data_IF_043075200017
#
_entry.id   IF_043075200017
#
_cell.length_a   1.000
_cell.length_b   1.000
_cell.length_c   1.000
_cell.angle_alpha   90.00
_cell.angle_beta   90.00
_cell.angle_gamma   90.00
#
_symmetry.space_group_name_H-M   'P 1'
#
loop_
_entity.id
_entity.type
_entity.pdbx_description
1 polymer ?
#
# COMPACT_ATOMS: atom_id res chain seq x y z
N UNK A 1 -3.30 -9.87 5.28
CA UNK A 1 -3.75 -8.03 6.00
C UNK A 1 -4.80 -7.71 4.94
N UNK A 2 -5.86 -7.43 4.92
CA UNK A 2 -6.69 -6.88 4.51
C UNK A 2 -6.75 -5.07 4.47
N UNK A 3 -6.93 -5.13 2.72
CA UNK A 3 -7.14 -3.36 3.13
C UNK A 3 -8.38 -3.00 1.97
N UNK A 4 -9.46 -3.65 2.04
CA UNK A 4 -10.85 -3.53 2.04
C UNK A 4 -11.08 -2.55 0.50
N UNK A 5 -10.44 -2.85 -0.64
CA UNK A 5 -10.02 -2.16 -1.71
C UNK A 5 -9.99 -1.03 -1.65
N UNK A 6 -8.67 -0.50 -0.43
CA UNK A 6 -8.41 0.63 -0.59
C UNK A 6 -6.75 0.71 -1.75
N UNK A 7 -6.25 2.00 -1.70
CA UNK A 7 -4.94 1.91 -2.88
C UNK A 7 -3.83 1.54 -1.72
N UNK A 8 -3.76 2.27 -0.99
CA UNK A 8 -3.15 2.55 0.71
C UNK A 8 -4.20 3.05 1.67
N UNK A 9 -3.44 2.23 3.11
CA UNK A 9 -3.63 2.51 4.31
C UNK A 9 -2.56 3.05 5.25
N UNK A 10 -2.88 4.49 5.83
CA UNK A 10 -1.63 4.38 6.61
C UNK A 10 -2.49 5.26 8.07
N UNK A 11 -1.44 4.56 9.02
CA UNK A 11 -1.96 4.42 10.82
C UNK A 11 -1.03 5.33 11.42
N UNK A 12 -1.31 5.56 12.26
CA UNK A 12 -0.35 6.81 13.07
C UNK A 12 -0.67 6.51 14.41
N UNK A 13 -0.06 6.37 15.92
CA UNK A 13 -0.55 6.57 17.22
C UNK A 13 -0.53 7.87 17.29
N UNK A 14 -1.75 7.69 18.42
CA UNK A 14 -2.50 9.55 18.52
C UNK A 14 -0.78 10.43 19.36
N UNK A 15 -0.05 9.14 19.67
CA UNK A 15 0.90 9.98 20.23
C UNK A 15 1.73 10.87 18.87
N UNK A 16 2.23 10.26 18.20
CA UNK A 16 2.91 10.51 16.61
C UNK A 16 1.70 12.09 15.72
N UNK A 17 0.28 11.39 16.33
CA UNK A 17 -0.25 12.71 15.68
C UNK A 17 -0.10 13.80 16.27
N UNK A 18 -0.55 13.71 17.78
CA UNK A 18 -0.23 14.96 18.61
C UNK A 18 1.17 15.69 18.65
N UNK A 19 2.09 14.82 18.00
CA UNK A 19 3.67 15.41 17.85
C UNK A 19 3.45 16.40 16.40
N UNK A 20 2.76 15.46 15.43
CA UNK A 20 2.69 16.32 14.34
C UNK A 20 1.74 17.68 14.24
N UNK A 21 0.38 17.89 15.40
CA UNK A 21 0.08 19.00 15.26
C UNK A 21 0.26 20.26 16.00
N UNK A 22 0.78 19.45 16.84
CA UNK A 22 1.99 20.50 17.58
C UNK A 22 3.14 21.41 16.59
N UNK A 23 3.23 20.50 16.15
CA UNK A 23 4.96 20.92 15.02
C UNK A 23 3.83 21.65 13.82
N UNK A 24 2.88 21.46 14.19
CA UNK A 24 2.06 21.86 12.07
C UNK A 24 1.93 23.61 13.34
N UNK A 25 1.14 23.57 14.43
CA UNK A 25 0.88 24.69 14.77
C UNK A 25 2.06 25.87 15.40
N UNK A 26 3.33 25.44 15.61
CA UNK A 26 4.27 26.00 16.29
C UNK A 26 4.85 26.83 14.62
N UNK A 27 4.05 26.16 13.53
CA UNK A 27 5.13 26.63 12.29
C UNK A 27 3.80 27.84 11.59
N UNK A 28 2.03 27.69 11.84
CA UNK A 28 1.41 27.93 11.07
C UNK A 28 0.83 28.83 12.39
N UNK A 29 0.62 30.13 12.06
CA UNK A 29 -0.80 30.71 13.11
C UNK A 29 -2.06 30.53 13.01
N UNK A 30 -2.66 29.59 13.69
CA UNK A 30 -4.47 29.11 14.05
C UNK A 30 -5.18 30.03 14.36
N UNK A 31 -5.74 31.16 13.49
CA UNK A 31 -6.74 31.60 14.52
C UNK A 31 -8.06 31.69 13.83
N UNK A 32 -9.35 31.41 15.07
CA UNK A 32 -10.48 31.69 14.72
C UNK A 32 -11.11 33.09 15.11
N UNK A 33 -11.83 33.72 14.23
CA UNK A 33 -12.48 34.79 14.00
C UNK A 33 -13.67 35.05 14.57
N UNK A 34 -15.08 35.31 14.82
CA UNK A 34 -16.46 35.33 14.36
C UNK A 34 -17.09 36.23 14.75
N UNK A 35 -17.83 36.65 14.33
CA UNK A 35 -18.67 38.59 14.43
C UNK A 35 -20.12 37.70 14.16
N UNK A 36 -20.67 37.92 15.15
CA UNK A 36 -22.48 37.06 15.39
C UNK A 36 -22.76 38.42 15.18
N UNK A 37 -24.30 38.59 14.28
CA UNK A 37 -25.44 39.56 13.98
C UNK A 37 -25.55 40.67 15.39
N UNK A 38 -25.52 40.10 16.31
CA UNK A 38 -25.79 40.95 17.88
C UNK A 38 -24.50 41.93 17.82
N UNK A 39 -23.64 42.36 16.99
CA UNK A 39 -22.19 42.52 17.20
C UNK A 39 -21.09 42.02 18.24
N UNK A 40 -21.29 40.80 18.63
CA UNK A 40 -20.84 40.26 19.53
C UNK A 40 -19.61 39.66 18.70
N UNK A 41 -18.01 40.13 19.27
CA UNK A 41 -16.77 38.92 18.26
C UNK A 41 -16.09 38.72 19.45
N UNK A 42 -15.74 37.04 18.62
CA UNK A 42 -14.66 35.97 18.97
C UNK A 42 -13.27 35.80 18.47
N UNK A 43 -12.04 36.28 19.43
CA UNK A 43 -11.06 35.98 18.62
C UNK A 43 -10.41 34.75 19.44
N UNK A 44 -9.77 33.98 19.26
CA UNK A 44 -9.15 32.79 19.96
C UNK A 44 -7.30 32.54 18.85
N UNK A 45 -6.67 32.44 19.36
CA UNK A 45 -5.23 32.16 18.85
C UNK A 45 -4.98 30.73 19.80
N UNK A 46 -4.61 30.02 19.10
CA UNK A 46 -4.27 28.58 19.52
C UNK A 46 -2.70 28.07 19.58
N UNK A 47 -2.55 27.46 21.06
CA UNK A 47 -1.13 27.16 21.26
C UNK A 47 -1.07 25.41 20.73
N UNK A 48 -1.76 24.98 21.28
CA UNK A 48 -1.44 23.02 20.78
C UNK A 48 -3.30 22.67 20.57
N UNK A 49 -2.88 21.77 19.64
CA UNK A 49 -4.03 21.04 19.42
C UNK A 49 -3.29 19.38 19.27
N UNK A 50 -4.52 18.49 20.82
CA UNK A 50 -4.27 17.02 20.61
C UNK A 50 -5.50 16.43 20.73
N UNK A 51 -5.54 15.33 19.92
CA UNK A 51 -6.59 14.12 19.68
C UNK A 51 -6.49 14.03 21.03
N UNK A 52 -8.07 13.71 21.82
CA UNK A 52 -7.99 12.55 23.07
C UNK A 52 -8.93 11.78 22.91
N UNK A 53 -9.21 11.35 24.56
CA UNK A 53 -10.04 9.76 24.26
C UNK A 53 -11.56 10.32 23.95
N UNK A 54 -12.17 8.71 23.89
CA UNK A 54 -13.30 9.23 23.62
C UNK A 54 -14.19 9.00 22.01
N UNK A 55 -13.42 9.76 20.87
CA UNK A 55 -13.60 9.71 19.69
C UNK A 55 -13.88 8.14 19.28
N UNK A 56 -14.44 8.08 18.44
CA UNK A 56 -15.05 6.64 17.64
C UNK A 56 -15.00 6.45 16.15
N UNK A 57 -14.22 5.93 15.59
CA UNK A 57 -14.88 5.58 14.14
C UNK A 57 -14.40 7.37 13.05
N UNK A 58 -15.47 7.78 12.80
CA UNK A 58 -15.56 8.82 12.26
C UNK A 58 -15.87 9.91 12.70
N UNK A 59 -15.73 10.10 14.22
CA UNK A 59 -15.72 10.73 15.19
C UNK A 59 -14.50 11.09 15.99
N UNK A 60 -14.03 12.40 15.84
CA UNK A 60 -12.55 12.58 16.14
C UNK A 60 -12.53 13.84 17.62
N UNK A 61 -12.25 13.39 18.66
CA UNK A 61 -12.57 14.30 20.18
C UNK A 61 -11.34 14.99 19.91
N UNK A 62 -10.90 16.47 19.91
CA UNK A 62 -9.66 17.51 19.85
C UNK A 62 -10.19 18.15 21.20
N UNK A 63 -8.43 18.31 21.94
CA UNK A 63 -8.73 19.68 22.83
C UNK A 63 -7.71 20.81 22.27
N UNK A 64 -8.34 21.59 22.81
CA UNK A 64 -7.73 22.61 21.71
C UNK A 64 -7.26 23.98 23.13
N UNK A 65 -6.29 24.17 23.14
CA UNK A 65 -5.42 24.80 23.99
C UNK A 65 -5.19 26.44 23.36
N UNK A 66 -6.30 27.60 23.85
CA UNK A 66 -6.57 28.94 23.70
C UNK A 66 -5.45 29.79 24.42
N UNK A 67 -3.97 30.06 23.52
CA UNK A 67 -3.18 30.96 23.85
C UNK A 67 -3.80 32.07 24.42
N UNK A 68 -4.34 33.25 23.41
CA UNK A 68 -4.88 34.18 23.72
C UNK A 68 -6.28 33.64 23.11
N UNK A 69 -7.33 34.49 23.86
CA UNK A 69 -8.68 35.04 23.50
C UNK A 69 -9.52 35.84 23.92
N UNK A 70 -10.48 36.67 23.08
CA UNK A 70 -11.35 37.67 23.63
C UNK A 70 -12.73 37.75 23.34
N UNK A 71 -13.27 37.84 24.17
CA UNK A 71 -15.15 37.99 23.64
C UNK A 71 -15.18 39.39 23.73
N UNK A 72 -15.93 40.27 22.87
CA UNK A 72 -16.21 41.50 23.20
C UNK A 72 -17.86 41.73 22.31
N UNK A 73 -18.37 42.86 22.96
CA UNK A 73 -19.85 43.62 22.29
C UNK A 73 -20.85 42.98 23.62
N UNK A 74 -21.63 42.57 23.33
CA UNK A 74 -22.23 42.04 24.14
C UNK A 74 -22.11 40.97 25.45
N UNK A 75 -21.25 40.24 25.09
CA UNK A 75 -20.24 40.06 26.58
C UNK A 75 -19.11 40.61 26.27
N UNK A 76 -18.05 40.76 27.18
CA UNK A 76 -16.89 41.36 27.12
C UNK A 76 -16.09 40.45 27.79
N UNK A 77 -15.12 39.85 27.88
CA UNK A 77 -14.04 38.93 28.47
C UNK A 77 -12.76 38.30 28.06
N UNK A 78 -11.85 38.02 28.91
CA UNK A 78 -10.64 36.92 28.42
C UNK A 78 -11.20 35.62 28.17
N UNK A 79 -10.65 35.32 27.37
CA UNK A 79 -10.55 33.41 27.13
C UNK A 79 -9.33 33.02 26.89
N UNK A 80 -8.49 33.52 27.51
CA UNK A 80 -6.85 33.28 27.68
C UNK A 80 -7.05 31.92 28.41
N UNK A 81 -6.08 31.15 27.66
CA UNK A 81 -5.92 29.56 28.97
C UNK A 81 -7.51 28.83 28.77
N UNK A 82 -8.32 29.30 27.99
CA UNK A 82 -9.55 28.04 28.14
C UNK A 82 -9.14 26.87 27.29
N UNK A 83 -9.66 25.96 27.25
CA UNK A 83 -9.74 24.33 26.29
C UNK A 83 -10.47 24.23 26.02
N UNK A 84 -11.30 24.15 24.95
CA UNK A 84 -12.46 23.67 24.49
C UNK A 84 -11.75 21.87 23.85
N UNK A 85 -12.71 21.49 24.39
CA UNK A 85 -13.04 19.77 24.05
C UNK A 85 -14.13 19.73 23.21
N UNK A 86 -13.61 19.54 21.50
CA UNK A 86 -14.70 19.26 20.33
C UNK A 86 -14.54 17.93 20.41
N UNK A 87 -16.01 17.62 19.60
CA UNK A 87 -15.79 16.53 18.10
C UNK A 87 -16.39 16.72 17.23
N UNK A 88 -15.36 15.98 16.52
CA UNK A 88 -15.44 16.48 14.26
C UNK A 88 -15.78 14.95 13.99
N UNK A 89 -16.79 15.40 13.01
CA UNK A 89 -16.91 14.27 12.16
C UNK A 89 -16.00 14.58 10.43
N UNK A 90 -15.12 13.41 10.71
CA UNK A 90 -14.00 13.34 10.01
C UNK A 90 -14.86 13.09 8.26
N UNK A 91 -15.66 12.45 8.76
CA UNK A 91 -16.93 12.24 6.69
C UNK A 91 -16.84 14.06 5.89
N UNK A 92 -17.44 14.68 7.03
CA UNK A 92 -17.72 15.69 6.70
C UNK A 92 -17.26 17.38 6.52
N UNK A 93 -15.40 17.12 6.98
CA UNK A 93 -14.61 17.67 6.85
C UNK A 93 -14.59 18.46 5.27
N UNK A 94 -14.54 17.52 4.38
CA UNK A 94 -14.85 17.82 2.74
C UNK A 94 -15.58 17.81 2.40
N UNK A 95 -16.99 18.07 3.19
CA UNK A 95 -18.20 18.44 2.66
C UNK A 95 -18.64 19.90 3.27
N UNK A 96 -19.59 20.80 2.55
CA UNK A 96 -19.66 22.26 2.66
C UNK A 96 -20.88 22.06 3.32
N UNK A 97 -21.81 20.84 3.88
CA UNK A 97 -22.55 21.45 4.09
C UNK A 97 -24.06 20.77 5.51
N UNK A 98 -22.74 20.34 6.89
CA UNK A 98 -23.78 20.81 8.33
C UNK A 98 -23.20 21.03 8.87
N UNK A 99 -23.37 21.18 10.38
CA UNK A 99 -22.67 21.56 11.77
C UNK A 99 -21.64 19.84 12.05
N UNK A 100 -20.04 20.39 11.50
CA UNK A 100 -19.53 18.94 11.90
C UNK A 100 -18.62 19.51 13.03
N UNK A 101 -18.91 20.10 13.47
CA UNK A 101 -18.11 20.49 15.37
C UNK A 101 -19.26 20.42 16.55
N UNK A 102 -19.22 19.67 17.09
CA UNK A 102 -19.86 19.75 18.50
C UNK A 102 -18.90 20.59 19.52
N UNK A 103 -19.05 21.01 20.72
CA UNK A 103 -18.59 21.32 21.75
C UNK A 103 -19.16 20.01 23.26
N UNK A 104 -18.17 19.40 23.07
CA UNK A 104 -18.28 18.85 24.64
C UNK A 104 -17.83 18.78 25.87
N UNK A 105 -17.13 19.82 25.69
CA UNK A 105 -16.77 20.73 26.86
C UNK A 105 -15.83 21.90 26.58
N UNK A 106 -16.83 23.45 26.84
CA UNK A 106 -16.20 24.57 26.72
C UNK A 106 -14.83 24.32 27.02
N UNK A 107 -14.68 24.16 28.23
CA UNK A 107 -13.00 24.63 28.96
C UNK A 107 -12.93 23.89 30.04
N UNK A 108 -11.79 22.52 29.79
CA UNK A 108 -11.63 21.28 30.88
C UNK A 108 -9.95 22.06 31.47
N UNK A 109 -9.83 23.69 31.55
CA UNK A 109 -9.15 24.06 32.26
C UNK A 109 -9.80 24.35 33.40
N UNK A 110 -11.13 25.21 33.31
CA UNK A 110 -11.70 25.83 34.48
C UNK A 110 -11.39 27.04 34.45
N UNK A 111 -11.27 27.85 33.54
CA UNK A 111 -10.67 28.89 33.55
C UNK A 111 -11.73 29.63 33.59
N UNK A 112 -13.02 29.47 33.06
CA UNK A 112 -14.97 29.71 32.47
C UNK A 112 -15.59 29.02 34.31
N UNK A 113 -16.02 29.95 35.30
CA UNK A 113 -16.92 29.15 35.76
C UNK A 113 -18.27 28.65 34.99
N UNK A 114 -18.03 27.14 34.85
CA UNK A 114 -19.53 26.54 34.55
C UNK A 114 -20.67 26.96 35.20
N UNK A 115 -21.05 27.55 36.48
CA UNK A 115 -22.12 27.52 37.49
C UNK A 115 -22.56 29.33 36.75
N UNK A 116 -21.89 30.02 36.04
CA UNK A 116 -22.52 31.32 35.47
C UNK A 116 -22.85 31.12 34.33
N UNK A 117 -24.06 31.84 34.18
CA UNK A 117 -25.27 31.91 32.76
C UNK A 117 -24.41 32.10 31.64
N UNK A 118 -22.90 33.11 32.25
CA UNK A 118 -22.14 33.81 30.92
C UNK A 118 -21.45 32.41 30.54
N UNK A 119 -21.28 31.20 31.07
CA UNK A 119 -20.91 29.79 30.40
C UNK A 119 -21.12 29.68 29.18
N UNK A 120 -23.11 29.22 29.48
CA UNK A 120 -23.82 28.56 28.65
C UNK A 120 -23.96 29.75 27.17
N UNK A 121 -23.74 30.98 27.47
CA UNK A 121 -23.61 32.08 26.47
C UNK A 121 -22.50 32.33 25.83
N UNK A 122 -21.57 32.17 26.70
CA UNK A 122 -20.11 31.69 25.39
C UNK A 122 -20.39 30.28 24.56
N UNK A 123 -20.82 29.41 26.00
CA UNK A 123 -20.88 28.01 25.07
C UNK A 123 -21.44 28.04 23.50
N UNK A 124 -23.01 28.77 23.87
CA UNK A 124 -23.62 28.80 21.85
C UNK A 124 -22.77 29.59 20.95
N UNK A 125 -22.38 30.66 21.77
CA UNK A 125 -21.21 31.08 20.46
C UNK A 125 -20.04 30.86 19.92
N UNK A 126 -19.40 29.81 21.33
CA UNK A 126 -18.17 28.98 20.40
C UNK A 126 -18.80 27.84 19.46
N UNK A 127 -19.75 27.12 19.49
CA UNK A 127 -20.50 26.49 18.68
C UNK A 127 -20.27 27.19 17.13
N UNK A 128 -20.86 28.36 17.33
CA UNK A 128 -21.63 29.50 16.00
C UNK A 128 -19.76 29.28 15.47
N UNK A 129 -18.49 29.72 16.37
CA UNK A 129 -17.40 29.82 16.17
C UNK A 129 -16.58 28.86 15.09
N UNK A 130 -17.20 27.73 15.89
CA UNK A 130 -16.13 26.49 15.80
C UNK A 130 -17.01 26.01 13.69
N UNK A 131 -17.94 26.26 13.88
CA UNK A 131 -18.78 25.75 12.59
C UNK A 131 -18.69 26.34 11.72
N UNK A 132 -18.69 27.61 11.90
CA UNK A 132 -17.77 29.51 11.16
C UNK A 132 -16.37 28.94 10.60
N UNK A 133 -15.42 28.45 11.34
CA UNK A 133 -14.35 28.15 10.85
C UNK A 133 -13.79 26.83 10.75
N UNK A 134 -14.87 25.79 10.80
CA UNK A 134 -14.70 24.19 9.76
C UNK A 134 -13.62 24.37 8.82
N UNK A 135 -13.33 25.15 8.05
CA UNK A 135 -12.37 25.19 6.91
C UNK A 135 -11.52 25.00 7.24
N UNK A 136 -11.06 25.77 8.39
CA UNK A 136 -9.61 25.86 9.33
C UNK A 136 -9.43 25.01 10.01
N UNK A 137 -10.38 24.12 10.91
CA UNK A 137 -10.05 22.83 11.19
C UNK A 137 -9.49 21.71 10.32
N UNK A 138 -10.37 21.55 9.10
CA UNK A 138 -9.98 20.74 7.83
C UNK A 138 -8.73 20.90 7.30
N UNK A 139 -8.20 22.21 7.24
CA UNK A 139 -7.33 22.20 6.83
C UNK A 139 -5.59 21.92 8.30
N UNK A 140 -6.02 22.30 9.24
CA UNK A 140 -5.33 21.23 10.10
C UNK A 140 -5.49 20.32 10.62
N UNK A 141 -6.14 19.67 10.40
CA UNK A 141 -6.42 18.11 9.90
C UNK A 141 -5.59 17.66 8.70
N UNK A 142 -5.45 18.24 7.43
CA UNK A 142 -5.70 18.11 6.23
C UNK A 142 -3.41 17.90 6.38
N UNK A 143 -3.04 18.31 7.14
CA UNK A 143 -1.65 18.50 7.71
C UNK A 143 -1.12 16.84 8.18
N UNK A 144 -2.58 15.99 8.89
CA UNK A 144 -2.26 15.26 9.06
C UNK A 144 -1.74 13.84 7.81
N UNK A 145 -2.52 14.20 6.34
CA UNK A 145 -2.74 13.07 5.46
C UNK A 145 -1.21 12.83 5.30
N UNK A 146 -0.95 11.35 4.95
CA UNK A 146 0.09 11.23 4.64
C UNK A 146 0.29 11.56 3.03
N UNK A 147 1.62 12.22 2.83
CA UNK A 147 2.34 13.11 1.54
C UNK A 147 3.67 12.52 1.18
N UNK A 148 3.37 11.15 0.91
CA UNK A 148 4.56 10.87 0.09
C UNK A 148 5.21 11.85 -0.70
N UNK A 149 6.51 11.52 -1.11
CA UNK A 149 7.32 12.60 -1.88
C UNK A 149 6.97 11.53 -3.57
N UNK A 150 6.84 10.49 -3.38
CA UNK A 150 6.30 9.25 -4.56
C UNK A 150 5.03 10.15 -5.47
N UNK A 151 5.22 10.37 -6.57
CA UNK A 151 4.08 10.79 -6.94
C UNK A 151 2.98 9.88 -7.13
N UNK A 152 3.09 8.81 -7.54
CA UNK A 152 1.90 7.18 -7.99
C UNK A 152 1.41 6.88 -6.44
N UNK A 153 2.04 7.75 -5.51
CA UNK A 153 1.21 7.30 -4.14
C UNK A 153 0.45 8.47 -3.63
N UNK A 154 0.43 9.65 -4.43
CA UNK A 154 0.14 10.57 -3.96
C UNK A 154 -1.92 10.33 -3.94
N UNK A 155 -2.36 10.75 -2.60
CA UNK A 155 -3.70 10.41 -2.59
C UNK A 155 -4.42 11.14 -3.35
N UNK A 156 -5.72 11.49 -3.97
CA UNK A 156 -6.74 11.25 -4.93
C UNK A 156 -7.93 11.89 -4.04
N UNK A 157 -8.25 10.79 -3.66
CA UNK A 157 -9.91 10.45 -2.72
C UNK A 157 -9.15 9.77 -1.22
N UNK A 158 -9.79 10.46 -0.34
CA UNK A 158 -9.42 9.48 0.90
C UNK A 158 -10.60 9.86 1.57
N UNK A 159 -10.43 9.01 2.98
CA UNK A 159 -11.17 9.07 4.51
C UNK A 159 -10.55 8.79 5.34
N UNK A 160 -10.85 9.60 6.40
CA UNK A 160 -10.52 9.38 7.77
C UNK A 160 -10.99 8.33 9.19
N UNK A 161 -10.30 7.79 9.64
CA UNK A 161 -10.98 7.15 10.83
C UNK A 161 -9.64 7.27 12.19
N UNK A 162 -10.72 7.18 13.44
CA UNK A 162 -10.40 6.93 14.45
C UNK A 162 -10.31 5.55 15.03
N UNK A 163 -9.46 4.84 15.42
CA UNK A 163 -9.45 3.34 16.26
C UNK A 163 -9.30 3.56 17.37
N UNK A 164 -9.54 3.38 18.67
CA UNK A 164 -9.89 3.35 20.12
C UNK A 164 -9.87 2.14 20.36
N UNK A 165 -8.84 1.58 21.13
CA UNK A 165 -8.28 -0.14 21.40
C UNK A 165 -9.13 -0.57 22.42
N UNK A 166 -9.88 -1.51 22.39
CA UNK A 166 -11.16 -1.71 23.55
C UNK A 166 -9.96 -2.29 25.01
N UNK A 167 -9.03 -2.40 25.03
CA UNK A 167 -7.83 -2.40 25.77
C UNK A 167 -6.81 -1.58 26.61
N UNK A 168 -7.30 -0.28 25.86
CA UNK A 168 -6.35 0.80 26.40
C UNK A 168 -4.97 0.87 25.84
N UNK A 169 -4.85 0.11 24.88
CA UNK A 169 -3.16 0.06 24.47
C UNK A 169 -3.04 0.78 23.62
N UNK A 170 -3.30 1.28 22.52
CA UNK A 170 -3.15 2.58 21.90
C UNK A 170 -4.03 2.74 21.10
N UNK A 171 -4.19 4.32 20.81
CA UNK A 171 -5.55 4.75 19.65
C UNK A 171 -4.70 5.20 18.39
N UNK A 172 -5.40 4.90 17.48
CA UNK A 172 -4.70 5.06 16.09
C UNK A 172 -5.85 6.03 15.14
N UNK A 173 -4.54 6.95 14.72
CA UNK A 173 -5.68 7.77 13.23
C UNK A 173 -5.35 7.18 12.32
N UNK A 174 -6.27 6.78 11.24
CA UNK A 174 -6.06 6.14 10.23
C UNK A 174 -6.73 7.24 8.32
N UNK A 175 -5.41 6.97 7.72
CA UNK A 175 -6.09 7.74 6.72
C UNK A 175 -6.42 6.42 5.08
N UNK A 176 -7.16 6.22 5.15
CA UNK A 176 -7.79 5.32 3.75
C UNK A 176 -7.90 6.03 2.86
N UNK A 177 -6.93 5.83 1.99
CA UNK A 177 -6.95 6.50 0.60
C UNK A 177 -7.05 5.73 -0.80
N UNK A 178 -7.14 6.13 -1.94
CA UNK A 178 -7.19 6.07 -3.37
C UNK A 178 -6.37 7.14 -4.31
N UNK A 179 -5.10 6.48 -5.11
CA UNK A 179 -4.29 7.50 -6.00
C UNK A 179 -5.66 7.69 -7.11
N UNK A 180 -6.53 7.52 -7.71
CA UNK A 180 -7.14 7.56 -8.25
C UNK A 180 -8.70 8.15 -8.14
N UNK A 181 -9.24 8.79 -9.30
CA UNK A 181 -10.50 9.23 -8.74
C UNK A 181 -11.42 8.54 -8.41
N UNK A 182 -11.37 7.24 -8.39
CA UNK A 182 -12.32 6.11 -8.24
C UNK A 182 -13.31 6.86 -7.15
N UNK A 183 -14.57 6.33 -7.11
CA UNK A 183 -15.56 6.34 -6.26
C UNK A 183 -15.42 5.94 -5.22
N UNK A 184 -15.18 5.92 -3.65
CA UNK A 184 -14.98 5.86 -2.34
C UNK A 184 -15.81 5.67 -1.32
N UNK A 185 -17.27 6.14 -1.92
CA UNK A 185 -18.33 6.09 -0.73
C UNK A 185 -18.68 4.78 -0.19
N UNK A 186 -18.79 3.58 -1.55
CA UNK A 186 -18.57 2.01 -0.41
C UNK A 186 -17.72 1.67 -0.29
N UNK A 187 -16.41 1.89 0.05
CA UNK A 187 -15.50 1.55 0.63
C UNK A 187 -15.35 1.14 2.16
N UNK A 188 -14.79 0.43 2.60
CA UNK A 188 -15.37 0.05 4.54
C UNK A 188 -13.81 0.98 5.16
N UNK A 189 -14.27 1.51 6.04
CA UNK A 189 -13.36 2.05 7.35
C UNK A 189 -13.16 1.41 7.69
N UNK A 190 -12.43 0.07 7.75
CA UNK A 190 -12.08 -0.76 8.51
C UNK A 190 -10.47 -1.21 8.53
N UNK A 191 -10.10 -1.45 9.65
CA UNK A 191 -8.53 -1.72 9.97
C UNK A 191 -8.46 -3.11 10.12
N UNK A 192 -7.59 -3.71 9.78
CA UNK A 192 -7.02 -5.48 9.84
C UNK A 192 -6.12 -4.41 10.79
N UNK A 193 -6.63 -5.62 12.50
CA UNK A 193 -5.61 -5.44 13.41
C UNK A 193 -4.40 -6.04 13.68
N UNK A 194 -3.71 -7.28 12.34
CA UNK A 194 -2.54 -7.97 12.28
C UNK A 194 -1.53 -7.14 11.71
N UNK A 195 -1.99 -5.49 10.93
CA UNK A 195 -1.15 -4.38 10.89
C UNK A 195 -0.50 -3.89 12.12
N UNK A 196 -1.55 -3.77 13.68
CA UNK A 196 -0.74 -3.17 14.59
C UNK A 196 -0.55 -4.63 15.61
N UNK A 197 0.46 -3.75 16.21
CA UNK A 197 2.17 -4.67 16.89
C UNK A 197 1.73 -4.15 18.54
N UNK A 198 1.57 -2.75 18.81
CA UNK A 198 2.02 -1.88 19.52
C UNK A 198 3.27 -1.83 19.67
N UNK A 199 4.12 -2.07 19.13
CA UNK A 199 5.59 -1.81 19.38
C UNK A 199 5.93 -0.37 18.47
N UNK A 200 5.55 -0.52 16.98
CA UNK A 200 5.24 0.44 16.22
C UNK A 200 4.26 1.42 16.07
N UNK A 201 4.81 2.64 16.04
CA UNK A 201 3.30 4.09 15.93
C UNK A 201 2.88 4.41 14.81
N UNK A 202 3.88 3.85 13.68
CA UNK A 202 3.69 4.56 12.14
C UNK A 202 3.36 3.11 10.95
N UNK A 203 2.19 2.76 10.50
CA UNK A 203 1.95 1.99 9.65
C UNK A 203 1.87 2.23 7.36
N UNK A 204 1.81 1.64 7.23
CA UNK A 204 1.75 1.83 5.70
C UNK A 204 1.29 0.06 5.28
N UNK A 205 0.23 0.10 4.76
CA UNK A 205 -0.68 -1.14 3.72
C UNK A 205 -0.57 -0.85 2.38
N UNK A 206 -0.38 -1.52 1.71
CA UNK A 206 -0.37 -1.00 -0.01
C UNK A 206 -1.01 -2.32 -0.72
N UNK A 207 -1.77 -1.92 -1.58
CA UNK A 207 -2.59 -3.36 -2.09
C UNK A 207 -1.68 -3.66 -3.11
N UNK A 208 -1.91 -4.98 -3.18
CA UNK A 208 -1.06 -5.66 -3.56
C UNK A 208 -1.17 -5.67 -5.45
N UNK A 209 -1.75 -4.54 -6.11
CA UNK A 209 -1.80 -4.00 -7.45
C UNK A 209 -0.87 -3.14 -7.12
N UNK A 210 -0.83 -2.45 -6.15
CA UNK A 210 0.33 -1.48 -6.43
C UNK A 210 1.32 -1.63 -6.37
N UNK A 211 1.72 -2.81 -5.18
CA UNK A 211 3.38 -3.40 -4.81
C UNK A 211 3.31 -3.93 -6.21
N UNK A 212 3.20 -4.70 -6.74
CA UNK A 212 3.31 -5.05 -8.34
C UNK A 212 3.56 -4.23 -9.09
N UNK A 213 2.74 -2.87 -9.08
CA UNK A 213 3.21 -2.20 -10.53
C UNK A 213 4.42 -1.25 -9.80
N UNK A 214 4.55 -0.70 -9.07
CA UNK A 214 6.17 -0.31 -8.41
C UNK A 214 7.11 -0.75 -8.37
N UNK A 215 6.81 -2.03 -7.11
CA UNK A 215 8.04 -2.63 -6.98
C UNK A 215 8.45 -3.63 -7.52
N UNK A 216 7.89 -4.33 -8.26
CA UNK A 216 8.10 -5.42 -8.81
C UNK A 216 8.13 -5.55 -10.74
N UNK A 217 7.11 -4.87 -11.15
CA UNK A 217 6.66 -4.15 -12.32
C UNK A 217 7.95 -3.53 -13.36
N UNK A 218 8.74 -2.73 -12.49
CA UNK A 218 9.95 -2.56 -13.04
C UNK A 218 11.00 -2.94 -12.95
N UNK A 219 11.53 -3.93 -12.38
CA UNK A 219 12.09 -4.82 -11.91
C UNK A 219 12.20 -6.14 -13.45
N UNK A 220 10.76 -6.65 -13.60
CA UNK A 220 10.32 -7.27 -14.90
C UNK A 220 10.54 -6.72 -16.04
N UNK A 221 10.77 -5.32 -15.85
CA UNK A 221 10.75 -4.15 -17.31
C UNK A 221 12.78 -3.90 -17.90
N UNK A 222 13.17 -4.17 -16.51
CA UNK A 222 14.79 -3.20 -16.94
C UNK A 222 15.58 -4.50 -17.01
N UNK A 223 15.25 -5.68 -16.30
CA UNK A 223 16.16 -6.77 -16.02
C UNK A 223 15.50 -7.94 -16.49
N UNK A 224 14.03 -8.58 -16.69
CA UNK A 224 13.53 -9.25 -16.97
C UNK A 224 13.09 -9.26 -19.14
N UNK A 225 13.38 -8.39 -19.47
CA UNK A 225 12.27 -7.82 -20.95
C UNK A 225 13.72 -7.76 -21.39
N UNK A 226 14.64 -7.28 -21.15
CA UNK A 226 15.99 -7.55 -21.94
C UNK A 226 16.74 -9.27 -22.53
N UNK A 227 16.28 -9.47 -21.49
CA UNK A 227 16.90 -11.24 -21.21
C UNK A 227 16.42 -11.58 -22.53
N UNK A 228 14.71 -11.72 -22.65
CA UNK A 228 13.68 -12.25 -22.85
C UNK A 228 13.69 -11.69 -24.32
N UNK A 229 14.09 -9.73 -24.85
CA UNK A 229 14.41 -9.34 -26.00
C UNK A 229 15.44 -10.05 -26.63
N UNK A 230 16.36 -10.77 -25.96
CA UNK A 230 17.50 -11.01 -26.76
C UNK A 230 17.04 -12.24 -27.12
N UNK A 231 16.53 -13.17 -27.14
CA UNK A 231 15.53 -14.17 -27.25
C UNK A 231 14.73 -13.97 -28.43
N UNK A 232 13.62 -12.21 -28.35
CA UNK A 232 12.55 -12.91 -28.72
C UNK A 232 12.47 -11.59 -29.81
N UNK A 233 11.89 -11.06 -31.28
CA UNK A 233 11.64 -10.43 -31.89
C UNK A 233 10.73 -9.19 -31.74
N UNK A 234 10.42 -9.03 -30.84
CA UNK A 234 9.03 -8.01 -30.91
C UNK A 234 8.71 -6.84 -29.67
N UNK A 235 8.57 -6.52 -29.92
CA UNK A 235 7.94 -4.71 -28.97
C UNK A 235 6.96 -5.67 -27.35
N UNK A 236 7.29 -6.78 -26.79
CA UNK A 236 6.86 -7.28 -25.89
C UNK A 236 6.72 -6.12 -24.68
N UNK A 237 5.98 -6.26 -23.72
CA UNK A 237 5.98 -5.46 -22.41
C UNK A 237 5.32 -6.20 -21.45
N UNK A 238 5.87 -6.22 -20.16
CA UNK A 238 5.12 -6.61 -19.04
C UNK A 238 4.41 -5.73 -18.87
N UNK A 239 2.94 -5.91 -17.87
CA UNK A 239 2.15 -4.87 -17.38
C UNK A 239 1.13 -5.87 -16.06
N UNK A 240 0.94 -5.06 -15.29
CA UNK A 240 -0.07 -5.37 -14.15
C UNK A 240 -1.36 -5.57 -14.72
N UNK A 241 -1.90 -6.84 -14.88
CA UNK A 241 -3.67 -7.28 -15.27
C UNK A 241 -4.08 -6.98 -14.09
N UNK A 242 -5.31 -6.60 -13.81
CA UNK A 242 -5.97 -5.94 -12.99
C UNK A 242 -7.10 -7.26 -11.92
N UNK A 243 -6.90 -8.28 -11.42
CA UNK A 243 -8.01 -9.16 -11.38
C UNK A 243 -8.90 -8.55 -10.43
N UNK A 244 -9.09 -7.10 -9.48
CA UNK A 244 -9.95 -6.19 -8.68
C UNK A 244 -9.51 -4.85 -8.51
N UNK A 245 -10.03 -4.13 -8.15
CA UNK A 245 -9.50 -2.68 -7.15
C UNK A 245 -8.03 -3.02 -7.12
N UNK A 246 -8.09 -3.88 -5.94
CA UNK A 246 -6.78 -3.57 -5.29
C UNK A 246 -5.39 -5.05 -5.59
N UNK A 247 -5.97 -5.95 -6.29
CA UNK A 247 -4.96 -7.04 -6.73
C UNK A 247 -4.91 -7.20 -8.21
N UNK A 248 -4.10 -7.55 -8.21
CA UNK A 248 -3.68 -7.68 -9.96
C UNK A 248 -2.25 -8.93 -10.00
N UNK A 249 -2.09 -9.09 -11.68
CA UNK A 249 -0.79 -10.20 -11.88
C UNK A 249 -0.61 -9.81 -12.80
N UNK A 250 1.28 -9.89 -12.87
CA UNK A 250 1.65 -9.33 -13.91
C UNK A 250 1.93 -10.44 -14.97
N UNK A 251 1.59 -9.69 -16.39
CA UNK A 251 1.46 -10.94 -17.58
C UNK A 251 2.12 -10.31 -18.67
N UNK A 252 3.08 -10.87 -19.54
CA UNK A 252 3.18 -10.30 -21.04
C UNK A 252 2.21 -10.52 -22.04
N UNK A 253 2.34 -9.34 -22.81
CA UNK A 253 0.86 -9.17 -23.75
C UNK A 253 0.76 -10.30 -24.84
N UNK A 254 -0.25 -10.73 -24.98
CA UNK A 254 -1.32 -11.46 -25.72
C UNK A 254 -0.33 -12.34 -27.06
N UNK A 255 0.52 -12.76 -27.41
CA UNK A 255 0.91 -13.37 -28.04
C UNK A 255 2.39 -14.75 -28.05
N UNK A 256 2.05 -15.96 -28.61
CA UNK A 256 3.25 -16.56 -28.05
C UNK A 256 4.42 -16.16 -28.51
N UNK A 257 5.33 -16.71 -27.13
CA UNK A 257 6.84 -16.45 -27.66
C UNK A 257 7.34 -17.32 -28.59
N UNK A 258 8.45 -17.02 -29.74
CA UNK A 258 9.04 -18.26 -30.35
C UNK A 258 10.21 -17.85 -30.51
N UNK A 259 10.52 -18.83 -29.45
CA UNK A 259 12.35 -18.89 -29.39
C UNK A 259 13.03 -20.02 -30.19
N UNK A 260 13.80 -20.05 -31.43
CA UNK A 260 14.19 -21.11 -31.84
C UNK A 260 15.73 -21.45 -31.07
N UNK A 261 15.83 -22.52 -30.73
CA UNK A 261 17.01 -23.00 -29.81
C UNK A 261 17.58 -24.36 -31.18
N UNK A 262 18.86 -24.36 -31.31
CA UNK A 262 19.39 -25.46 -31.61
C UNK A 262 20.39 -26.52 -31.06
N UNK A 263 19.97 -27.55 -30.69
CA UNK A 263 20.49 -28.48 -29.80
C UNK A 263 21.49 -29.61 -30.68
N UNK A 264 21.64 -30.35 -29.64
CA UNK A 264 21.97 -32.00 -30.59
C UNK A 264 21.69 -32.95 -29.49
N UNK A 265 21.03 -33.80 -29.61
CA UNK A 265 20.59 -34.96 -28.68
C UNK A 265 20.93 -36.39 -29.02
N UNK A 266 22.25 -36.56 -28.38
CA UNK A 266 23.00 -37.99 -28.42
C UNK A 266 22.37 -39.36 -27.69
N UNK A 267 21.78 -40.07 -28.59
CA UNK A 267 20.81 -41.32 -28.04
C UNK A 267 21.44 -42.66 -28.46
N UNK A 268 21.92 -43.32 -27.38
CA UNK A 268 22.82 -44.36 -27.62
C UNK A 268 21.38 -45.58 -26.99
N UNK A 269 20.92 -45.96 -28.03
CA UNK A 269 19.57 -47.01 -28.20
C UNK A 269 20.28 -48.10 -27.24
N UNK A 270 21.59 -48.85 -27.66
CA UNK A 270 21.87 -49.69 -27.10
C UNK A 270 23.05 -49.42 -26.21
N UNK A 271 23.62 -50.12 -25.15
CA UNK A 271 25.28 -49.90 -24.66
C UNK A 271 26.24 -50.46 -25.58
N UNK A 272 26.11 -50.59 -26.62
CA UNK A 272 27.30 -51.59 -27.44
C UNK A 272 27.47 -50.45 -28.95
N UNK A 273 26.70 -49.44 -28.84
CA UNK A 273 25.92 -48.77 -30.36
C UNK A 273 26.50 -47.02 -29.53
N UNK A 274 27.47 -46.50 -30.91
CA UNK A 274 27.61 -45.23 -30.71
C UNK A 274 26.59 -44.39 -30.69
N UNK A 275 26.81 -42.89 -29.62
CA UNK A 275 25.67 -42.57 -29.71
C UNK A 275 25.21 -41.70 -30.87
N UNK A 276 24.40 -41.90 -31.49
CA UNK A 276 23.56 -41.00 -32.75
C UNK A 276 23.35 -39.47 -32.16
N UNK A 277 23.63 -38.64 -32.58
CA UNK A 277 23.58 -37.60 -32.36
C UNK A 277 22.56 -36.82 -32.81
N UNK A 278 21.46 -36.60 -32.80
CA UNK A 278 20.31 -35.93 -33.53
C UNK A 278 20.55 -34.81 -33.56
N UNK A 279 20.79 -34.27 -34.33
CA UNK A 279 20.30 -31.65 -34.45
C UNK A 279 18.78 -32.02 -34.42
N UNK A 280 18.51 -31.13 -33.37
CA UNK A 280 17.21 -30.91 -33.04
C UNK A 280 16.97 -29.58 -33.00
N UNK A 281 15.55 -29.06 -33.66
CA UNK A 281 15.28 -27.46 -33.62
C UNK A 281 14.19 -27.80 -32.62
N UNK A 282 14.08 -27.24 -31.76
CA UNK A 282 13.15 -26.45 -31.11
C UNK A 282 12.89 -25.28 -31.44
N UNK A 283 11.33 -25.26 -31.55
CA UNK A 283 10.42 -23.41 -31.53
C UNK A 283 9.78 -23.93 -29.87
N UNK A 284 10.28 -22.86 -29.16
CA UNK A 284 9.49 -22.75 -27.77
C UNK A 284 8.01 -21.99 -28.16
N UNK A 285 7.56 -22.18 -27.57
CA UNK A 285 6.97 -20.95 -27.72
C UNK A 285 5.76 -20.37 -25.84
N UNK A 286 6.38 -19.59 -25.52
CA UNK A 286 5.35 -19.39 -24.49
C UNK A 286 3.78 -18.57 -24.56
N UNK A 287 2.81 -19.33 -24.04
CA UNK A 287 1.37 -19.33 -24.04
C UNK A 287 1.29 -18.06 -23.38
N UNK A 288 1.99 -18.09 -21.59
CA UNK A 288 1.52 -17.32 -20.96
C UNK A 288 2.84 -17.14 -19.67
N UNK A 289 3.32 -16.13 -18.97
CA UNK A 289 3.85 -15.50 -18.10
C UNK A 289 3.26 -14.38 -17.04
N UNK A 290 3.13 -15.76 -16.13
CA UNK A 290 2.29 -14.44 -14.74
C UNK A 290 3.01 -14.44 -13.40
N UNK A 291 3.19 -13.53 -13.15
CA UNK A 291 3.54 -13.28 -11.51
C UNK A 291 2.58 -12.87 -10.70
N UNK A 292 2.59 -13.68 -9.57
CA UNK A 292 1.28 -12.94 -8.56
C UNK A 292 1.84 -13.31 -7.29
N UNK A 293 1.33 -12.49 -6.23
CA UNK A 293 1.46 -13.14 -4.83
C UNK A 293 0.39 -14.13 -3.93
N UNK A 294 1.39 -15.28 -3.98
CA UNK A 294 0.33 -15.98 -3.10
C UNK A 294 0.69 -16.70 -2.08
N UNK A 295 0.15 -16.85 -0.60
CA UNK A 295 0.70 -17.16 0.79
C UNK A 295 2.28 -16.40 0.94
N UNK A 296 2.08 -14.74 0.51
CA UNK A 296 3.21 -13.79 1.26
C UNK A 296 4.51 -14.20 -0.03
N UNK A 297 4.62 -15.31 -0.77
CA UNK A 297 5.63 -15.26 -1.79
C UNK A 297 5.12 -14.91 -2.96
N UNK A 298 6.17 -14.54 -3.74
CA UNK A 298 6.15 -14.34 -5.22
C UNK A 298 6.07 -15.60 -5.64
N UNK A 299 4.54 -15.90 -6.39
CA UNK A 299 4.62 -17.13 -7.30
C UNK A 299 5.00 -16.69 -8.59
N UNK A 300 5.53 -17.65 -9.80
CA UNK A 300 5.68 -17.20 -11.35
C UNK A 300 5.07 -18.81 -11.83
N UNK A 301 4.07 -18.60 -12.86
CA UNK A 301 3.76 -19.71 -13.39
C UNK A 301 4.19 -19.21 -14.82
N UNK A 302 5.03 -20.58 -15.77
CA UNK A 302 4.86 -19.64 -17.37
C UNK A 302 4.28 -21.03 -17.94
N UNK A 303 3.44 -20.93 -18.92
CA UNK A 303 3.02 -21.60 -19.83
C UNK A 303 3.76 -21.28 -21.26
N UNK A 304 3.63 -22.77 -21.75
CA UNK A 304 3.89 -22.86 -22.99
C UNK A 304 4.47 -24.48 -23.88
N UNK A 305 4.38 -24.09 -24.87
CA UNK A 305 4.84 -25.71 -26.03
C UNK A 305 6.65 -25.16 -26.89
N UNK A 306 7.04 -26.34 -26.84
CA UNK A 306 7.87 -26.68 -27.87
C UNK A 306 7.97 -27.42 -28.96
N UNK A 307 7.58 -26.80 -29.94
CA UNK A 307 7.35 -27.54 -31.41
C UNK A 307 9.11 -28.15 -31.79
N UNK A 308 8.93 -29.59 -31.89
CA UNK A 308 10.25 -30.08 -32.45
C UNK A 308 9.70 -30.35 -34.07
N UNK A 309 10.93 -29.65 -34.95
CA UNK A 309 10.45 -30.02 -36.04
C UNK A 309 10.98 -30.99 -36.81
N UNK A 310 11.20 -32.08 -35.57
CA UNK A 310 11.82 -33.59 -36.58
C UNK A 310 10.47 -34.20 -36.01
N UNK A 311 9.64 -34.57 -37.03
CA UNK A 311 8.58 -35.69 -37.44
C UNK A 311 6.77 -34.70 -36.27
N UNK A 312 7.18 -33.40 -36.25
CA UNK A 312 5.74 -32.52 -35.87
C UNK A 312 5.03 -33.21 -34.37
N UNK A 313 6.53 -33.09 -33.50
CA UNK A 313 6.03 -33.30 -31.78
C UNK A 313 5.66 -32.27 -30.86
N UNK A 314 4.58 -32.17 -30.48
CA UNK A 314 4.58 -31.03 -29.33
C UNK A 314 4.45 -31.25 -27.82
N UNK A 315 5.74 -30.39 -27.34
CA UNK A 315 5.69 -30.75 -25.85
C UNK A 315 5.07 -29.53 -25.08
N UNK A 316 3.78 -29.76 -24.75
CA UNK A 316 3.39 -28.74 -23.63
C UNK A 316 3.65 -28.70 -22.53
N UNK A 317 4.09 -27.67 -21.59
CA UNK A 317 4.86 -27.52 -20.37
C UNK A 317 4.26 -26.08 -19.67
N UNK A 318 3.84 -26.67 -18.38
CA UNK A 318 4.00 -25.85 -16.86
C UNK A 318 4.62 -25.59 -15.88
N UNK A 319 5.41 -24.65 -15.69
CA UNK A 319 6.19 -24.03 -14.76
C UNK A 319 5.62 -23.42 -13.67
N UNK A 320 5.33 -23.75 -12.41
CA UNK A 320 5.35 -23.21 -11.42
C UNK A 320 6.31 -23.24 -10.43
N UNK A 321 7.17 -21.84 -9.87
CA UNK A 321 8.02 -21.49 -9.33
C UNK A 321 7.52 -20.77 -7.64
N UNK A 322 7.49 -20.53 -6.95
CA UNK A 322 7.02 -20.15 -5.58
C UNK A 322 8.87 -19.24 -4.80
N UNK A 323 9.09 -17.85 -4.86
CA UNK A 323 10.06 -17.04 -3.92
C UNK A 323 9.72 -16.61 -2.75
N UNK A 324 10.09 -16.69 -1.76
CA UNK A 324 9.95 -15.87 -0.94
C UNK A 324 10.28 -14.71 -0.51
N UNK A 325 9.53 -13.95 -0.01
CA UNK A 325 9.18 -12.29 0.68
C UNK A 325 10.51 -12.02 1.48
N UNK A 326 11.76 -11.21 0.88
CA UNK A 326 12.73 -11.17 2.64
C UNK A 326 12.86 -9.61 2.12
N UNK A 327 12.77 -9.21 3.12
CA UNK A 327 13.28 -7.73 3.80
C UNK A 327 15.30 -7.36 4.07
N UNK A 328 15.85 -7.40 3.57
CA UNK A 328 17.36 -7.15 4.31
C UNK A 328 17.35 -5.61 5.05
N UNK A 329 17.38 -5.41 6.38
CA UNK A 329 17.34 -4.09 7.17
C UNK A 329 18.90 -3.17 6.96
N UNK A 330 19.80 -4.11 6.72
CA UNK A 330 21.35 -3.43 6.41
C UNK A 330 21.23 -2.77 4.83
N UNK A 331 20.96 -3.27 4.00
CA UNK A 331 20.73 -2.52 2.31
C UNK A 331 19.28 -2.07 2.54
N UNK A 332 18.84 -2.33 3.29
CA UNK A 332 16.86 -1.71 2.98
C UNK A 332 16.46 -1.98 2.04
N UNK A 333 16.93 -3.76 1.73
CA UNK A 333 15.90 -3.66 0.31
C UNK A 333 15.04 -5.04 0.68
N UNK A 334 13.87 -4.77 -0.24
CA UNK A 334 13.54 -6.34 -0.26
C UNK A 334 13.55 -6.81 -1.46
N UNK A 335 13.57 -7.91 -1.65
CA UNK A 335 13.84 -9.09 -2.81
C UNK A 335 13.37 -10.54 -2.54
N UNK A 336 13.44 -11.07 -3.36
CA UNK A 336 12.91 -12.66 -3.79
C UNK A 336 14.26 -13.62 -3.75
N UNK A 337 13.79 -14.57 -2.50
CA UNK A 337 14.73 -15.72 -2.22
C UNK A 337 14.14 -16.92 -2.64
N UNK A 338 14.89 -17.87 -3.06
CA UNK A 338 14.17 -19.52 -3.19
C UNK A 338 13.67 -19.85 -1.79
N UNK A 339 12.26 -20.66 -2.53
CA UNK A 339 11.83 -21.46 -1.51
C UNK A 339 12.44 -22.78 -1.46
N UNK A 340 12.05 -23.18 -0.01
CA UNK A 340 12.50 -24.90 -0.17
C UNK A 340 11.87 -25.54 -0.80
N UNK A 341 10.60 -25.54 -1.31
CA UNK A 341 9.60 -26.26 -2.36
C UNK A 341 10.18 -26.14 -3.98
N UNK A 342 10.75 -27.79 -4.42
CA UNK A 342 10.72 -27.86 -5.44
C UNK A 342 9.79 -26.99 -6.43
N UNK A 343 10.42 -26.46 -7.87
CA UNK A 343 9.40 -25.93 -8.34
C UNK A 343 8.43 -27.20 -9.17
N UNK A 344 7.10 -26.75 -9.32
CA UNK A 344 6.08 -27.72 -9.83
C UNK A 344 6.40 -27.51 -11.40
N UNK A 345 6.87 -28.92 -12.06
CA UNK A 345 6.39 -29.10 -13.55
C UNK A 345 5.01 -30.08 -14.06
N UNK A 346 4.64 -29.65 -15.05
CA UNK A 346 4.05 -30.48 -15.42
C UNK A 346 4.06 -30.48 -17.33
N UNK A 347 4.09 -31.53 -17.65
CA UNK A 347 4.38 -31.43 -19.39
C UNK A 347 3.38 -32.30 -19.75
N UNK A 348 3.15 -31.95 -21.29
CA UNK A 348 1.96 -33.02 -21.45
C UNK A 348 2.45 -33.07 -23.50
N UNK A 349 2.58 -33.99 -24.02
CA UNK A 349 3.18 -34.34 -25.27
C UNK A 349 2.20 -35.11 -26.26
N UNK A 350 2.34 -34.92 -27.51
CA UNK A 350 1.74 -35.29 -28.97
C UNK A 350 2.60 -35.74 -29.98
N UNK A 351 2.75 -36.99 -29.90
CA UNK A 351 3.80 -37.49 -31.03
C UNK A 351 3.39 -39.23 -31.36
N UNK A 352 4.77 -39.38 -32.83
CA UNK A 352 4.90 -40.69 -32.63
C UNK A 352 5.27 -41.71 -32.05
N UNK A 353 4.81 -42.91 -31.33
CA UNK A 353 5.85 -43.89 -30.33
C UNK A 353 7.23 -43.77 -30.44
N UNK A 354 7.90 -43.83 -31.48
CA UNK A 354 9.45 -43.49 -31.52
C UNK A 354 9.80 -42.29 -31.41
N UNK A 355 9.37 -41.12 -30.98
CA UNK A 355 9.65 -40.00 -30.82
C UNK A 355 9.38 -39.71 -29.10
N UNK A 356 8.12 -40.47 -28.72
CA UNK A 356 8.13 -40.63 -27.14
C UNK A 356 9.60 -40.50 -26.04
N UNK A 357 10.02 -41.48 -26.50
CA UNK A 357 11.61 -41.87 -25.70
C UNK A 357 12.67 -40.69 -25.99
N UNK A 358 12.15 -39.54 -26.75
CA UNK A 358 13.38 -38.21 -27.24
C UNK A 358 12.36 -37.11 -26.73
N UNK A 359 11.29 -37.09 -26.67
CA UNK A 359 10.10 -36.73 -25.25
C UNK A 359 10.47 -36.62 -24.41
N UNK A 360 10.08 -37.99 -23.70
CA UNK A 360 10.75 -38.10 -22.09
C UNK A 360 11.68 -37.93 -22.00
N UNK A 361 12.92 -37.67 -22.65
CA UNK A 361 14.09 -37.15 -22.51
C UNK A 361 13.95 -35.52 -22.35
N UNK A 362 13.20 -34.91 -22.92
CA UNK A 362 13.28 -33.37 -23.46
C UNK A 362 12.03 -32.86 -22.17
N UNK A 363 11.00 -33.66 -21.81
CA UNK A 363 9.79 -33.45 -20.45
C UNK A 363 10.70 -33.33 -19.09
N UNK A 364 11.85 -33.40 -19.11
CA UNK A 364 12.63 -33.15 -18.18
C UNK A 364 13.76 -32.41 -18.40
N UNK A 365 14.35 -32.45 -19.36
CA UNK A 365 15.32 -31.45 -19.73
C UNK A 365 15.18 -29.92 -20.31
N UNK A 366 13.97 -30.02 -21.34
CA UNK A 366 14.00 -28.45 -21.50
C UNK A 366 13.03 -27.37 -20.55
N UNK A 367 12.01 -27.88 -19.66
CA UNK A 367 11.33 -27.27 -18.63
C UNK A 367 12.53 -26.88 -17.19
N UNK A 368 13.44 -27.87 -17.21
CA UNK A 368 14.56 -27.56 -15.99
C UNK A 368 15.61 -26.55 -16.39
N UNK A 369 16.01 -26.93 -17.86
CA UNK A 369 17.07 -25.58 -18.68
C UNK A 369 15.71 -24.18 -18.11
N UNK A 370 14.88 -23.81 -18.63
CA UNK A 370 13.77 -22.82 -18.95
C UNK A 370 14.41 -22.27 -16.95
N UNK A 371 13.90 -23.31 -16.20
CA UNK A 371 13.58 -23.23 -14.85
C UNK A 371 14.98 -22.74 -14.48
N UNK A 372 15.99 -22.97 -14.50
CA UNK A 372 17.64 -22.60 -14.11
C UNK A 372 17.52 -21.02 -15.08
N UNK A 373 17.41 -20.63 -15.97
CA UNK A 373 17.49 -19.58 -16.77
C UNK A 373 16.48 -18.45 -15.68
N UNK A 374 15.68 -18.73 -15.56
CA UNK A 374 14.46 -18.17 -14.67
C UNK A 374 15.36 -18.09 -13.23
N UNK A 375 15.08 -19.02 -12.84
CA UNK A 375 16.03 -19.04 -11.58
C UNK A 375 17.33 -18.34 -10.95
N UNK A 376 18.46 -18.41 -11.63
CA UNK A 376 19.83 -17.84 -12.04
C UNK A 376 19.57 -16.30 -12.44
N UNK A 377 18.74 -16.20 -13.10
CA UNK A 377 18.81 -14.66 -14.48
C UNK A 377 17.67 -13.65 -13.80
N UNK A 378 16.21 -13.93 -13.50
CA UNK A 378 15.17 -13.48 -12.84
C UNK A 378 15.24 -12.92 -11.56
N UNK A 379 15.18 -13.76 -10.61
CA UNK A 379 14.81 -13.76 -9.25
C UNK A 379 16.01 -12.77 -8.80
N UNK A 380 17.24 -13.20 -8.55
CA UNK A 380 18.22 -12.80 -8.17
C UNK A 380 17.75 -11.05 -8.52
N UNK A 381 17.46 -10.52 -9.39
CA UNK A 381 16.89 -9.46 -9.99
C UNK A 381 15.96 -8.47 -9.51
N UNK A 382 14.96 -8.87 -9.04
CA UNK A 382 14.02 -8.74 -8.49
C UNK A 382 14.26 -8.04 -6.98
N UNK A 383 15.11 -7.06 -6.90
CA UNK A 383 15.74 -6.28 -5.01
C UNK A 383 15.55 -4.60 -5.90
N UNK A 384 14.74 -4.42 -5.02
CA UNK A 384 13.91 -2.90 -4.85
C UNK A 384 14.71 -2.34 -3.67
N UNK A 385 15.27 -1.04 -3.66
CA UNK A 385 15.64 -0.39 -2.31
C UNK A 385 14.90 0.40 -2.35
N UNK A 386 14.30 0.52 -0.70
CA UNK A 386 12.82 1.51 -0.18
C UNK A 386 13.22 2.72 -0.17
N UNK A 387 12.80 3.78 -0.84
CA UNK A 387 13.23 4.86 -1.05
C UNK A 387 12.68 5.74 0.51
N UNK A 388 13.33 6.75 0.98
CA UNK A 388 12.89 7.66 2.61
C UNK A 388 12.06 8.17 2.05
N UNK A 389 11.27 8.05 1.31
CA UNK A 389 10.02 8.73 0.55
C UNK A 389 8.80 7.62 0.73
N UNK A 390 8.80 6.74 0.98
CA UNK A 390 7.90 5.83 1.27
C UNK A 390 7.19 6.03 3.43
N UNK A 391 8.24 5.80 3.66
CA UNK A 391 8.31 6.82 5.48
C UNK A 391 8.86 7.45 5.65
N UNK A 392 8.61 8.25 6.94
CA UNK A 392 9.41 9.33 7.35
C UNK A 392 10.54 8.86 8.23
N UNK A 393 11.18 7.75 8.31
CA UNK A 393 11.86 6.55 8.83
C UNK A 393 13.33 6.57 7.96
N UNK A 394 14.36 6.34 8.31
CA UNK A 394 15.49 6.42 8.15
C UNK A 394 15.71 4.67 7.76
N UNK A 395 15.21 4.03 8.47
CA UNK A 395 14.74 2.62 8.10
C UNK A 395 13.79 1.80 9.34
N UNK A 396 12.97 1.54 8.13
CA UNK A 396 11.67 0.73 8.82
C UNK A 396 12.06 -0.28 10.09
N UNK A 397 11.06 -0.91 11.18
CA UNK A 397 11.56 -1.71 11.84
C UNK A 397 11.05 -3.09 11.27
N UNK A 398 10.12 -3.24 10.58
CA UNK A 398 9.34 -4.49 10.10
C UNK A 398 9.11 -3.71 8.61
N UNK A 399 8.89 -4.83 7.61
CA UNK A 399 8.54 -4.89 6.35
C UNK A 399 8.47 -6.08 6.03
N UNK A 400 6.70 -6.14 5.58
CA UNK A 400 6.38 -7.73 4.97
C UNK A 400 5.32 -8.09 3.93
N UNK A 401 4.97 -8.87 3.06
CA UNK A 401 3.98 -9.11 2.67
C UNK A 401 3.45 -10.49 3.17
N UNK A 402 2.03 -10.06 3.22
CA UNK A 402 0.83 -10.72 3.48
C UNK A 402 -0.32 -10.48 2.65
N UNK A 403 -0.33 -11.28 1.54
CA UNK A 403 -1.62 -10.42 0.27
C UNK A 403 -0.97 -9.27 -0.11
N UNK A 404 -0.96 -8.22 0.65
CA UNK A 404 -0.31 -6.81 0.75
C UNK A 404 0.64 -6.45 1.31
N UNK A 405 1.56 -5.69 0.37
CA UNK A 405 2.90 -5.00 1.11
C UNK A 405 2.29 -4.12 2.40
N UNK A 406 3.34 -4.45 3.24
CA UNK A 406 3.51 -3.57 4.55
C UNK A 406 4.63 -3.07 5.01
N UNK A 407 4.52 -2.15 6.00
CA UNK A 407 5.84 -1.75 6.55
C UNK A 407 5.07 -0.70 8.35
N UNK A 408 6.23 -1.21 8.86
CA UNK A 408 5.58 -0.81 10.51
C UNK A 408 6.77 -0.19 10.82
N UNK A 409 6.81 0.98 11.37
CA UNK A 409 7.45 1.81 11.65
C UNK A 409 7.76 2.56 13.24
N UNK A 410 8.94 2.36 13.93
CA UNK A 410 8.83 3.16 14.98
C UNK A 410 9.71 4.83 15.39
N UNK A 411 8.70 5.80 14.98
CA UNK A 411 9.69 6.96 14.90
C UNK A 411 9.49 7.43 16.59
N UNK A 412 10.73 8.37 16.84
CA UNK A 412 11.64 8.33 18.14
C UNK A 412 10.87 9.69 18.65
#
# INVERSE_FOLDING_TARGET
MEIYDWDFVYVMTNKVVNQRLKNFLNQNVVTFVYQNTDGTNIYLDFKEWRIVDGGSNKLLRLALNVEAGTITGGLNGSLNGICPEIEVNLDTLTQTTKSDVNIINLDVNGVLDSKKTSYYVIKSYMEELFNFNKDNIGKVLASLLYSPTEPWLTPVNYKFAYYAATNQEDEYFVTFAVVTERDISQLKTALDSNLLDHVNNEYILLSQKYFLEYFILPSCQEKILPIIKGILSDEKQFYVQPTSTSTGVITLTDYPIFIFQRGALCIQETPFEDPTCIPYLFELSFDNLYADIENNNLRISIQGKADCYVDYAELTFKLVDEFLFVFDRNSRSIYFDKTTSSPQISTDHKGNSKMLYILENLTVTLPWYILNVLQQQLIPQIKHTLSNNLINSAIPNEVGLDVNFYIKNKLN
#
